data_IF_645464983899
#
_entry.id   IF_645464983899
#
_cell.length_a   1.000
_cell.length_b   1.000
_cell.length_c   1.000
_cell.angle_alpha   90.00
_cell.angle_beta   90.00
_cell.angle_gamma   90.00
#
_symmetry.space_group_name_H-M   'P 1'
#
loop_
_entity.id
_entity.type
_entity.pdbx_description
1 polymer ?
#
# COMPACT_ATOMS: atom_id res chain seq x y z
N UNK A 1 -0.16 -14.84 -27.91
CA UNK A 1 0.11 -14.47 -27.25
C UNK A 1 -0.94 -13.08 -26.91
N UNK A 2 -1.86 -12.37 -26.06
CA UNK A 2 -2.60 -11.54 -26.24
C UNK A 2 -1.78 -10.19 -24.92
N UNK A 3 -1.64 -9.21 -25.86
CA UNK A 3 -1.16 -7.72 -24.85
C UNK A 3 -1.98 -7.35 -24.01
N UNK A 4 -1.80 -6.98 -22.42
CA UNK A 4 -3.21 -6.59 -21.53
C UNK A 4 -1.85 -5.88 -20.49
N UNK A 5 -2.55 -4.54 -20.68
CA UNK A 5 -2.12 -3.35 -19.51
C UNK A 5 -2.43 -3.65 -18.23
N UNK A 6 -1.49 -3.32 -17.30
CA UNK A 6 -1.62 -3.59 -15.80
C UNK A 6 -1.82 -2.10 -15.29
N UNK A 7 -2.73 -1.74 -14.29
CA UNK A 7 -2.93 -0.88 -13.82
C UNK A 7 -2.68 -0.65 -12.45
N UNK A 8 -1.64 -0.26 -11.31
CA UNK A 8 -1.69 -0.22 -9.92
C UNK A 8 -1.81 1.01 -9.63
N UNK A 9 -2.49 1.57 -8.86
CA UNK A 9 -3.15 2.65 -8.32
C UNK A 9 -3.15 2.56 -6.13
N UNK A 10 -2.66 3.44 -5.94
CA UNK A 10 -2.75 3.25 -4.38
C UNK A 10 -4.42 4.16 -4.20
N UNK A 11 -5.22 3.30 -3.42
CA UNK A 11 -6.39 4.11 -2.89
C UNK A 11 -6.27 4.65 -1.30
N UNK A 12 -6.61 5.79 -0.97
CA UNK A 12 -6.29 6.13 0.42
C UNK A 12 -7.49 5.63 1.34
N UNK A 13 -6.80 4.61 1.82
CA UNK A 13 -7.81 3.85 2.96
C UNK A 13 -8.25 4.30 4.15
N UNK A 14 -9.48 4.86 3.73
CA UNK A 14 -10.65 5.36 4.80
C UNK A 14 -12.05 4.66 4.38
N UNK A 15 -12.62 4.13 5.26
CA UNK A 15 -13.65 3.65 5.25
C UNK A 15 -14.57 4.55 4.21
N UNK A 16 -14.39 5.81 4.28
CA UNK A 16 -15.48 6.83 3.26
C UNK A 16 -15.01 6.36 1.90
N UNK A 17 -13.72 5.57 1.61
CA UNK A 17 -13.70 5.63 0.37
C UNK A 17 -13.46 4.07 -0.36
N UNK A 18 -12.94 2.92 0.55
CA UNK A 18 -13.10 1.87 0.58
C UNK A 18 -14.19 1.07 1.21
N UNK A 19 -15.50 1.14 0.81
CA UNK A 19 -16.31 -0.16 1.29
C UNK A 19 -16.64 0.97 2.63
N UNK A 20 -17.80 1.75 3.09
CA UNK A 20 -18.46 1.72 4.53
C UNK A 20 -18.75 0.41 4.01
N UNK A 21 -19.13 -0.51 5.46
CA UNK A 21 -19.40 -1.65 5.57
C UNK A 21 -21.49 -1.70 4.81
N UNK A 22 -22.03 -0.44 4.84
CA UNK A 22 -23.49 0.04 4.83
C UNK A 22 -23.36 0.51 3.37
N UNK A 23 -22.57 0.65 2.36
CA UNK A 23 -22.32 0.97 1.39
C UNK A 23 -23.03 -0.06 0.07
N UNK A 24 -23.17 -1.40 1.18
CA UNK A 24 -23.62 -2.77 0.01
C UNK A 24 -25.00 -2.12 0.08
N UNK A 25 -25.73 -1.10 0.15
CA UNK A 25 -26.68 -1.33 0.77
C UNK A 25 -27.51 0.55 -0.44
N UNK A 26 -26.37 1.00 -0.67
CA UNK A 26 -26.54 2.28 -1.65
C UNK A 26 -25.74 2.59 -3.07
N UNK A 27 -25.17 1.36 -3.42
CA UNK A 27 -24.77 1.24 -4.41
C UNK A 27 -25.65 0.78 -5.47
N UNK A 28 -25.98 1.64 -6.68
CA UNK A 28 -26.71 1.49 -7.92
C UNK A 28 -25.39 0.46 -8.63
N UNK A 29 -25.22 -0.68 -7.71
CA UNK A 29 -25.16 -1.85 -8.40
C UNK A 29 -25.86 -2.07 -9.54
N UNK A 30 -25.45 -1.90 -11.18
CA UNK A 30 -25.90 -2.46 -12.32
C UNK A 30 -26.23 -4.24 -12.33
N UNK A 31 -26.77 -4.46 -11.59
CA UNK A 31 -26.90 -6.01 -11.33
C UNK A 31 -28.33 -6.74 -11.51
N UNK A 32 -28.25 -6.89 -12.57
CA UNK A 32 -29.44 -8.08 -12.48
C UNK A 32 -29.43 -9.05 -11.18
N UNK A 33 -30.05 -9.00 -9.91
CA UNK A 33 -29.36 -9.14 -8.82
C UNK A 33 -29.23 -10.78 -8.29
N UNK A 34 -29.35 -11.53 -9.09
CA UNK A 34 -29.35 -13.31 -9.41
C UNK A 34 -27.81 -13.78 -9.08
N UNK A 35 -26.47 -12.92 -9.50
CA UNK A 35 -25.54 -12.89 -10.05
C UNK A 35 -24.64 -12.79 -8.69
N UNK A 36 -23.69 -12.45 -7.62
CA UNK A 36 -23.18 -12.26 -7.03
C UNK A 36 -21.90 -12.53 -7.63
N UNK A 37 -20.82 -11.53 -8.35
CA UNK A 37 -19.98 -11.84 -9.34
C UNK A 37 -18.82 -10.64 -9.08
N UNK A 38 -18.68 -10.66 -7.57
CA UNK A 38 -17.49 -9.92 -6.67
C UNK A 38 -17.14 -11.41 -5.85
N UNK A 39 -15.61 -11.40 -6.17
CA UNK A 39 -15.12 -12.96 -5.25
C UNK A 39 -14.11 -12.36 -4.43
N UNK A 40 -14.30 -12.93 -3.28
CA UNK A 40 -13.51 -12.63 -1.77
C UNK A 40 -12.28 -13.83 -2.22
N UNK A 41 -11.15 -12.80 -1.88
CA UNK A 41 -9.68 -13.87 -2.62
C UNK A 41 -9.36 -13.72 -0.75
N UNK A 42 -9.44 -12.93 0.02
CA UNK A 42 -9.33 -13.20 1.18
C UNK A 42 -10.65 -12.14 1.93
N UNK A 43 -11.63 -13.09 2.73
CA UNK A 43 -12.74 -12.72 2.96
C UNK A 43 -12.58 -11.63 4.08
N UNK A 44 -13.29 -10.52 4.29
CA UNK A 44 -13.58 -10.02 5.36
C UNK A 44 -14.45 -10.38 6.58
N UNK A 45 -14.02 -11.10 7.06
CA UNK A 45 -14.38 -11.86 8.14
C UNK A 45 -15.02 -11.35 9.57
N UNK A 46 -14.29 -9.96 9.50
CA UNK A 46 -14.57 -9.28 10.21
C UNK A 46 -14.63 -7.53 9.90
N UNK A 47 -14.77 -6.65 10.63
CA UNK A 47 -15.11 -5.33 10.41
C UNK A 47 -13.75 -4.94 10.50
N UNK A 48 -12.88 -3.40 9.88
CA UNK A 48 -11.85 -3.39 9.41
C UNK A 48 -10.99 -3.17 11.38
N UNK A 49 -12.28 -2.23 11.53
CA UNK A 49 -12.29 -1.55 13.00
C UNK A 49 -11.77 -3.19 13.90
N UNK A 50 -12.47 -4.42 14.06
CA UNK A 50 -12.30 -5.33 14.66
C UNK A 50 -10.71 -6.07 14.37
N UNK A 51 -10.18 -6.04 12.75
CA UNK A 51 -8.98 -6.48 12.33
C UNK A 51 -8.11 -5.80 12.91
N UNK A 52 -8.06 -4.51 12.82
CA UNK A 52 -6.94 -3.63 13.18
C UNK A 52 -7.06 -3.73 15.21
N UNK A 53 -7.89 -3.60 15.74
CA UNK A 53 -7.67 -3.81 16.91
C UNK A 53 -7.12 -5.60 17.39
N UNK A 54 -7.64 -6.17 16.95
CA UNK A 54 -7.07 -8.00 17.23
C UNK A 54 -5.49 -7.35 16.96
N UNK A 55 -4.91 -7.39 15.69
CA UNK A 55 -3.69 -7.04 15.61
C UNK A 55 -2.73 -6.17 16.22
N UNK A 56 -3.41 -5.05 16.61
CA UNK A 56 -2.78 -3.99 17.13
C UNK A 56 -2.65 -4.60 18.95
N UNK A 57 -3.71 -5.16 19.00
CA UNK A 57 -3.57 -5.55 20.86
C UNK A 57 -2.38 -6.20 21.72
N UNK A 58 -1.52 -6.92 20.81
CA UNK A 58 -0.26 -7.59 21.29
C UNK A 58 0.95 -6.47 22.56
N UNK A 59 0.66 -5.48 20.82
CA UNK A 59 1.56 -4.03 21.09
C UNK A 59 1.10 -3.57 22.13
N UNK A 60 -0.38 -3.21 22.37
CA UNK A 60 -0.87 -2.16 23.28
C UNK A 60 -0.62 -3.20 24.67
N UNK A 61 -0.90 -4.60 24.84
CA UNK A 61 -0.30 -5.12 25.96
C UNK A 61 0.70 -4.88 26.87
N UNK A 62 1.50 -5.06 25.80
CA UNK A 62 3.72 -5.12 26.24
C UNK A 62 3.36 -3.70 26.75
N UNK A 63 3.37 -2.92 25.92
CA UNK A 63 3.21 -1.37 26.24
C UNK A 63 2.69 -0.83 27.76
N UNK A 64 1.41 -1.34 27.92
CA UNK A 64 0.74 -1.08 29.33
C UNK A 64 1.23 -1.72 30.27
N UNK A 65 1.95 -3.02 29.96
CA UNK A 65 2.72 -3.98 30.89
C UNK A 65 3.49 -3.23 31.42
N UNK A 66 4.44 -2.62 30.42
CA UNK A 66 5.51 -1.84 30.60
C UNK A 66 5.40 -0.70 31.61
N UNK A 67 4.33 0.45 31.45
CA UNK A 67 4.17 1.27 31.60
C UNK A 67 3.85 0.85 33.25
N UNK A 68 2.61 -0.21 33.53
CA UNK A 68 2.16 -0.40 34.81
C UNK A 68 3.53 -1.04 35.52
N UNK A 69 4.55 -1.73 34.92
CA UNK A 69 6.29 -1.54 35.69
C UNK A 69 6.38 -0.89 36.43
N UNK A 70 6.63 0.38 34.93
CA UNK A 70 7.11 1.48 35.51
C UNK A 70 6.53 2.39 36.52
N UNK A 71 5.31 2.77 36.52
CA UNK A 71 4.45 3.09 37.64
C UNK A 71 4.88 2.38 39.42
N UNK A 72 4.47 1.30 39.35
CA UNK A 72 5.17 0.27 40.27
C UNK A 72 6.59 0.70 40.80
N UNK A 73 7.46 0.71 39.97
CA UNK A 73 8.90 1.32 40.46
C UNK A 73 8.94 3.07 40.99
N UNK A 74 8.22 3.62 40.37
CA UNK A 74 7.81 5.15 41.00
C UNK A 74 7.43 4.99 42.62
N UNK A 75 6.32 4.10 42.31
CA UNK A 75 5.54 4.00 44.06
C UNK A 75 6.66 3.51 44.85
N UNK A 76 7.63 2.47 44.77
CA UNK A 76 8.18 1.90 45.40
C UNK A 76 9.75 2.98 45.65
N UNK A 77 9.91 3.77 45.03
CA UNK A 77 10.59 4.82 45.07
C UNK A 77 10.41 6.24 45.84
N UNK A 78 9.02 6.35 45.75
CA UNK A 78 8.05 7.32 46.32
C UNK A 78 8.03 6.88 47.83
N UNK A 79 7.75 5.40 48.29
CA UNK A 79 7.33 5.01 49.75
C UNK A 79 8.82 4.91 50.62
N UNK A 80 10.03 4.70 49.48
CA UNK A 80 11.31 4.58 49.94
C UNK A 80 11.78 6.12 50.40
N UNK A 81 11.16 7.34 50.10
CA UNK A 81 11.30 8.38 50.56
C UNK A 81 12.82 8.78 49.12
N UNK A 82 12.86 8.54 48.36
CA UNK A 82 13.96 8.76 47.03
C UNK A 82 13.28 9.55 46.43
N UNK A 83 11.73 9.72 45.81
CA UNK A 83 11.22 10.74 45.59
C UNK A 83 10.27 11.78 46.43
N UNK A 84 10.24 12.96 46.51
CA UNK A 84 8.88 13.60 47.31
C UNK A 84 7.55 13.38 46.99
N UNK A 85 7.65 13.45 45.19
CA UNK A 85 6.29 13.59 44.27
C UNK A 85 5.51 12.20 44.33
N UNK A 86 4.33 12.69 44.54
CA UNK A 86 3.40 11.29 44.64
C UNK A 86 3.23 11.28 43.31
N UNK A 87 3.67 9.75 42.80
CA UNK A 87 3.24 8.72 40.97
C UNK A 87 1.45 9.92 41.22
N UNK A 88 1.12 9.89 39.77
CA UNK A 88 -0.37 10.55 39.11
C UNK A 88 -0.41 9.55 38.08
N UNK A 89 -1.82 8.68 37.91
CA UNK A 89 -2.41 8.08 36.72
C UNK A 89 -2.36 8.35 35.53
N UNK A 90 -2.21 10.38 35.31
CA UNK A 90 -1.83 11.00 34.12
C UNK A 90 -0.73 10.70 33.64
N UNK A 91 0.37 10.46 34.44
CA UNK A 91 1.87 10.18 34.07
C UNK A 91 2.14 8.99 33.46
N UNK A 92 1.24 8.09 33.78
CA UNK A 92 1.12 6.89 33.09
C UNK A 92 0.09 6.47 32.55
N UNK A 93 -0.33 7.41 31.49
CA UNK A 93 -1.53 7.01 30.46
C UNK A 93 -1.59 5.30 30.00
N UNK A 94 -2.58 4.97 30.29
CA UNK A 94 -2.57 3.05 29.13
C UNK A 94 -3.42 3.61 28.41
N UNK A 95 -2.96 3.27 27.25
CA UNK A 95 -3.99 2.74 25.58
C UNK A 95 -4.78 1.79 25.43
N UNK A 96 -6.06 2.02 25.02
CA UNK A 96 -7.37 1.53 25.45
C UNK A 96 -6.86 -0.09 24.06
N UNK A 97 -7.74 -1.02 23.67
CA UNK A 97 -8.31 -1.87 23.18
C UNK A 97 -8.59 -1.70 21.51
N UNK A 98 -9.10 -0.09 21.97
CA UNK A 98 -9.81 0.18 20.91
C UNK A 98 -8.99 1.10 19.92
N UNK A 99 -7.97 0.56 19.56
CA UNK A 99 -6.76 1.47 18.87
C UNK A 99 -7.68 1.81 17.37
N UNK A 100 -8.19 1.52 16.75
CA UNK A 100 -8.93 2.04 15.78
C UNK A 100 -9.48 3.44 15.84
N UNK A 101 -10.95 3.31 17.04
CA UNK A 101 -11.50 4.56 17.01
C UNK A 101 -10.74 5.58 17.65
N UNK A 102 -9.63 5.27 18.68
CA UNK A 102 -8.67 5.60 19.39
C UNK A 102 -7.70 7.25 18.30
N UNK A 103 -7.40 6.28 17.18
CA UNK A 103 -6.36 6.89 16.08
C UNK A 103 -6.97 7.07 14.62
N UNK A 104 -8.33 7.15 14.74
CA UNK A 104 -9.21 7.51 13.30
C UNK A 104 -9.33 8.61 13.18
N UNK A 105 -9.26 9.46 13.80
CA UNK A 105 -8.56 10.89 13.39
C UNK A 105 -7.85 12.01 13.74
N UNK A 106 -6.76 10.87 14.60
CA UNK A 106 -5.31 11.64 14.50
C UNK A 106 -4.80 11.87 12.62
N UNK A 107 -3.82 12.98 13.29
CA UNK A 107 -3.34 13.84 11.99
C UNK A 107 -1.65 13.89 12.73
N UNK A 108 -1.15 13.18 11.28
CA UNK A 108 0.49 13.67 11.46
C UNK A 108 0.81 14.47 10.15
N UNK A 109 1.71 16.01 11.00
CA UNK A 109 2.42 16.34 10.33
C UNK A 109 2.93 16.23 8.55
N UNK A 110 2.55 16.20 7.26
CA UNK A 110 3.36 15.57 6.49
C UNK A 110 4.77 16.22 6.45
N UNK A 111 5.96 16.10 6.30
CA UNK A 111 7.24 16.45 6.34
C UNK A 111 7.37 17.53 5.23
N UNK A 112 7.06 16.49 3.91
CA UNK A 112 6.99 17.21 2.44
C UNK A 112 5.96 18.28 2.12
N UNK A 113 4.92 18.41 2.50
CA UNK A 113 3.57 19.38 2.46
C UNK A 113 3.33 20.50 3.59
N UNK A 114 4.15 19.96 5.40
CA UNK A 114 4.08 20.76 5.83
C UNK A 114 2.69 20.68 6.69
N UNK A 115 1.92 20.39 5.61
CA UNK A 115 0.25 20.39 6.46
C UNK A 115 -0.25 19.05 7.52
N UNK A 116 -1.26 19.50 8.15
CA UNK A 116 -1.97 18.13 8.27
C UNK A 116 -2.26 17.16 8.27
N UNK A 117 -2.11 15.74 8.06
CA UNK A 117 -2.40 14.78 7.16
C UNK A 117 -3.33 13.62 8.15
N UNK A 118 -4.15 13.01 8.07
CA UNK A 118 -4.93 12.30 8.68
C UNK A 118 -3.92 11.02 8.64
N UNK A 119 -3.87 9.82 9.59
CA UNK A 119 -3.20 8.90 9.63
C UNK A 119 -4.28 7.61 9.62
N UNK A 120 -3.78 7.16 7.98
CA UNK A 120 -4.70 5.92 7.30
C UNK A 120 -4.21 5.16 7.95
N UNK A 121 -5.43 4.55 8.40
CA UNK A 121 -5.65 3.26 9.35
C UNK A 121 -5.08 2.13 8.60
N UNK A 122 -5.23 1.33 7.06
CA UNK A 122 -4.92 1.03 6.68
C UNK A 122 -4.68 1.78 4.94
N UNK A 123 -4.17 0.62 4.18
CA UNK A 123 -3.98 1.33 3.01
C UNK A 123 -4.58 0.36 1.98
N UNK A 124 -5.11 0.72 0.79
CA UNK A 124 -5.83 0.20 -0.48
C UNK A 124 -4.89 0.41 -1.65
N UNK A 125 -4.65 -0.92 -2.67
CA UNK A 125 -4.20 -0.88 -3.70
C UNK A 125 -5.21 -1.21 -5.11
N UNK A 126 -5.41 -0.62 -5.70
CA UNK A 126 -6.40 -1.30 -6.90
C UNK A 126 -5.49 -1.49 -7.81
N UNK A 127 -5.64 -2.90 -7.96
CA UNK A 127 -4.40 -3.96 -9.34
C UNK A 127 -5.71 -3.85 -10.60
N UNK A 128 -5.13 -2.90 -11.37
CA UNK A 128 -6.31 -3.36 -12.48
C UNK A 128 -5.80 -4.50 -14.00
N UNK A 129 -6.37 -5.36 -14.33
CA UNK A 129 -5.79 -6.11 -15.51
C UNK A 129 -6.86 -5.07 -17.01
N UNK A 130 -5.85 -5.13 -17.72
CA UNK A 130 -6.88 -4.47 -19.15
C UNK A 130 -7.56 -3.05 -18.89
N UNK A 131 -7.94 -2.92 -20.04
CA UNK A 131 -9.09 -1.72 -20.29
C UNK A 131 -10.85 -2.54 -20.63
N UNK A 132 -11.48 -1.75 -21.14
CA UNK A 132 -13.24 -2.32 -20.94
C UNK A 132 -12.84 -3.03 -22.61
N UNK A 133 -12.16 -2.56 -23.29
CA UNK A 133 -11.88 -3.14 -25.05
C UNK A 133 -10.72 -4.09 -24.83
N UNK A 134 -10.44 -4.36 -23.87
CA UNK A 134 -9.22 -5.75 -23.97
C UNK A 134 -10.45 -6.68 -23.25
N UNK A 135 -11.22 -6.62 -22.22
CA UNK A 135 -12.60 -7.47 -21.72
C UNK A 135 -13.60 -7.69 -23.21
N UNK A 136 -13.69 -6.41 -23.54
CA UNK A 136 -14.97 -6.66 -24.38
C UNK A 136 -14.57 -7.77 -25.74
N UNK A 137 -13.38 -7.62 -26.07
CA UNK A 137 -12.82 -8.09 -27.05
C UNK A 137 -12.34 -9.48 -26.65
N UNK A 138 -12.46 -10.04 -25.42
CA UNK A 138 -11.94 -11.22 -24.70
C UNK A 138 -10.39 -11.76 -25.28
N UNK A 139 -9.42 -10.80 -24.99
CA UNK A 139 -8.03 -10.65 -24.70
C UNK A 139 -7.65 -11.49 -23.40
N UNK A 140 -8.96 -11.11 -22.39
CA UNK A 140 -8.52 -11.55 -21.16
C UNK A 140 -9.98 -12.25 -20.59
N UNK A 141 -9.77 -13.42 -20.09
CA UNK A 141 -10.99 -14.10 -19.59
C UNK A 141 -11.58 -13.90 -18.29
N UNK A 142 -12.56 -13.81 -17.60
CA UNK A 142 -12.48 -14.24 -16.22
C UNK A 142 -11.85 -14.99 -15.59
N UNK A 143 -11.35 -16.18 -15.94
CA UNK A 143 -10.89 -17.32 -15.38
C UNK A 143 -8.99 -17.26 -15.11
N UNK A 144 -8.91 -17.15 -16.22
CA UNK A 144 -7.75 -16.09 -16.09
C UNK A 144 -7.02 -15.08 -15.60
N UNK A 145 -8.06 -13.68 -15.14
CA UNK A 145 -7.62 -12.73 -14.21
C UNK A 145 -8.09 -13.16 -13.24
N UNK A 146 -9.13 -13.97 -12.86
CA UNK A 146 -8.73 -14.66 -11.33
C UNK A 146 -7.96 -15.32 -10.79
N UNK A 147 -7.12 -16.10 -11.67
CA UNK A 147 -5.88 -17.27 -11.58
C UNK A 147 -4.65 -16.05 -11.72
N UNK A 148 -4.78 -15.01 -12.38
CA UNK A 148 -3.53 -13.86 -12.37
C UNK A 148 -3.55 -13.23 -10.53
N UNK A 149 -4.79 -13.23 -10.28
CA UNK A 149 -5.36 -12.41 -9.02
C UNK A 149 -4.77 -12.84 -8.14
N UNK A 150 -4.73 -14.47 -7.80
CA UNK A 150 -4.67 -15.32 -7.29
C UNK A 150 -3.20 -15.07 -7.21
N UNK A 151 -2.13 -15.48 -7.92
CA UNK A 151 -0.81 -15.79 -7.91
C UNK A 151 -0.64 -14.39 -7.31
N UNK A 152 -0.91 -13.29 -7.85
CA UNK A 152 -0.53 -11.58 -7.75
C UNK A 152 -0.25 -12.13 -5.98
N UNK A 153 -1.60 -12.38 -5.27
CA UNK A 153 -2.09 -11.80 -3.83
C UNK A 153 -0.76 -13.10 -3.49
N UNK A 154 -0.71 -14.15 -3.62
CA UNK A 154 0.35 -15.49 -3.06
C UNK A 154 1.98 -14.13 -3.08
N UNK A 155 2.50 -14.02 -4.21
CA UNK A 155 3.27 -13.13 -4.54
C UNK A 155 3.81 -11.91 -3.41
N UNK A 156 2.56 -10.96 -3.49
CA UNK A 156 2.64 -10.09 -2.67
C UNK A 156 2.71 -10.46 -1.43
N UNK A 157 1.97 -11.42 -0.58
CA UNK A 157 2.62 -12.14 1.01
C UNK A 157 4.01 -12.53 0.72
N UNK A 158 4.35 -12.99 0.01
CA UNK A 158 5.80 -13.23 0.06
C UNK A 158 6.48 -12.15 -0.13
N UNK A 159 6.28 -11.02 -1.18
CA UNK A 159 6.91 -10.01 -1.55
C UNK A 159 6.92 -8.40 0.04
N UNK A 160 6.31 -8.47 0.11
CA UNK A 160 6.20 -7.75 1.18
C UNK A 160 5.38 -8.37 2.83
N UNK A 161 6.56 -9.43 3.25
CA UNK A 161 5.88 -9.81 4.60
C UNK A 161 5.51 -9.20 6.12
N UNK A 162 5.76 -7.64 5.88
CA UNK A 162 4.95 -6.85 6.65
C UNK A 162 3.82 -5.75 6.65
N UNK A 163 3.28 -6.34 5.74
CA UNK A 163 1.79 -5.74 5.23
C UNK A 163 0.65 -7.33 5.38
N UNK A 164 0.22 -6.68 6.49
CA UNK A 164 -0.92 -7.42 7.35
C UNK A 164 -2.18 -7.30 6.10
N UNK A 165 -2.44 -8.01 5.16
CA UNK A 165 -3.72 -7.76 4.32
C UNK A 165 -4.95 -7.94 5.34
N UNK A 166 -5.93 -7.47 5.10
CA UNK A 166 -6.89 -7.23 6.10
C UNK A 166 -8.28 -8.25 5.18
N UNK A 167 -8.08 -7.89 3.75
CA UNK A 167 -9.39 -8.61 2.83
C UNK A 167 -8.33 -8.29 1.50
N UNK A 168 -8.93 -8.75 0.42
CA UNK A 168 -8.68 -8.76 -1.19
C UNK A 168 -10.18 -9.18 -1.86
N UNK A 169 -10.22 -8.51 -2.73
CA UNK A 169 -11.89 -8.22 -3.20
C UNK A 169 -11.54 -8.60 -4.87
N UNK A 170 -11.92 -9.31 -5.43
CA UNK A 170 -11.89 -9.25 -7.39
C UNK A 170 -13.31 -8.88 -7.66
N UNK A 171 -13.56 -8.18 -8.57
CA UNK A 171 -14.37 -7.63 -9.22
C UNK A 171 -14.89 -7.88 -10.91
N UNK A 172 -15.35 -8.66 -11.66
CA UNK A 172 -15.37 -9.56 -12.71
C UNK A 172 -16.59 -9.16 -13.75
N UNK A 173 -17.16 -7.89 -13.09
CA UNK A 173 -18.64 -7.74 -13.87
C UNK A 173 -18.65 -6.19 -13.97
N UNK A 174 -18.25 -5.22 -13.17
CA UNK A 174 -18.03 -3.83 -13.27
C UNK A 174 -17.69 -3.44 -14.73
N UNK A 175 -18.33 -2.63 -15.75
CA UNK A 175 -18.52 -2.02 -17.08
C UNK A 175 -16.70 -1.57 -17.40
N UNK A 176 -16.47 -1.58 -16.95
CA UNK A 176 -14.85 -0.95 -16.92
C UNK A 176 -14.15 -2.42 -17.21
N UNK A 177 -12.83 -2.69 -16.51
CA UNK A 177 -11.79 -3.96 -16.38
C UNK A 177 -11.82 -4.57 -15.17
N UNK A 178 -11.46 -5.67 -15.30
CA UNK A 178 -10.99 -6.51 -14.44
C UNK A 178 -10.07 -6.30 -13.17
N UNK A 179 -10.70 -6.00 -11.87
CA UNK A 179 -9.36 -5.34 -10.62
C UNK A 179 -9.96 -5.78 -9.27
N UNK A 180 -8.86 -5.83 -8.29
CA UNK A 180 -8.65 -6.66 -7.30
C UNK A 180 -8.79 -4.99 -6.26
N UNK A 181 -9.29 -5.22 -5.64
CA UNK A 181 -9.22 -4.14 -4.49
C UNK A 181 -7.86 -5.36 -3.28
N UNK A 182 -7.19 -4.64 -2.69
CA UNK A 182 -6.16 -5.30 -1.75
C UNK A 182 -5.79 -4.21 -0.43
N UNK A 183 -6.82 -4.70 0.62
CA UNK A 183 -6.32 -3.98 2.01
C UNK A 183 -5.41 -4.38 2.76
N UNK A 184 -4.54 -3.36 3.31
CA UNK A 184 -3.76 -4.18 4.18
C UNK A 184 -3.25 -3.30 5.32
N UNK A 185 -2.63 -3.43 6.57
CA UNK A 185 -1.88 -2.61 6.75
C UNK A 185 -0.27 -2.90 7.29
N UNK A 186 0.26 -1.90 7.22
CA UNK A 186 1.79 -2.23 7.32
C UNK A 186 2.13 -2.16 8.47
N UNK A 187 2.88 -3.09 9.13
CA UNK A 187 3.09 -3.39 10.32
C UNK A 187 4.84 -3.89 10.69
N UNK A 188 5.47 -3.04 10.83
CA UNK A 188 6.85 -3.83 11.62
C UNK A 188 7.28 -3.50 13.09
N UNK A 189 8.15 -4.87 13.42
CA UNK A 189 8.58 -4.03 14.54
C UNK A 189 9.64 -3.38 14.38
N UNK A 190 9.49 -2.63 16.09
CA UNK A 190 10.93 -2.10 16.07
C UNK A 190 12.03 -2.37 16.83
N UNK A 191 12.80 -2.14 16.66
CA UNK A 191 14.63 -3.01 17.09
C UNK A 191 14.76 -2.75 18.25
N UNK A 192 14.67 -1.65 18.47
CA UNK A 192 14.24 -1.06 19.85
C UNK A 192 13.62 -1.37 21.29
N UNK A 193 13.68 -1.39 22.54
CA UNK A 193 12.75 -1.94 23.34
C UNK A 193 11.90 -1.03 23.78
N UNK A 194 11.04 -1.69 24.81
CA UNK A 194 9.91 -0.53 24.93
C UNK A 194 11.14 0.50 26.32
N UNK A 195 11.73 0.37 26.90
CA UNK A 195 12.27 0.92 27.10
C UNK A 195 13.11 2.78 26.30
N UNK A 196 13.75 1.71 26.01
CA UNK A 196 14.30 3.11 24.76
C UNK A 196 13.27 4.06 24.15
N UNK A 197 12.11 3.05 23.56
CA UNK A 197 11.06 3.81 22.99
C UNK A 197 10.44 4.75 23.77
N UNK A 198 10.06 4.45 25.21
CA UNK A 198 9.22 5.12 25.84
C UNK A 198 10.05 6.22 26.83
N UNK A 199 11.62 6.16 26.64
CA UNK A 199 12.54 7.29 27.08
C UNK A 199 12.48 8.26 26.24
N UNK A 200 12.69 8.45 24.49
CA UNK A 200 12.72 9.07 23.69
C UNK A 200 11.04 9.55 23.20
N UNK A 201 10.21 9.35 24.02
CA UNK A 201 8.65 9.87 23.70
C UNK A 201 8.07 9.08 22.56
N UNK A 202 8.22 7.94 21.86
CA UNK A 202 7.74 6.77 21.12
C UNK A 202 6.41 5.97 22.12
N UNK A 203 5.69 5.37 21.01
CA UNK A 203 4.59 4.83 21.32
C UNK A 203 4.75 3.40 21.84
N UNK A 204 4.07 2.44 20.59
CA UNK A 204 3.96 0.69 20.62
C UNK A 204 5.07 0.19 19.83
N UNK A 205 5.72 -1.03 20.17
CA UNK A 205 6.77 -1.46 20.03
C UNK A 205 7.14 -1.92 18.01
N UNK A 206 5.81 -1.74 17.74
CA UNK A 206 5.11 -1.46 16.46
C UNK A 206 5.63 -0.32 15.69
N UNK A 207 6.02 0.04 14.24
CA UNK A 207 5.78 1.10 13.53
C UNK A 207 4.72 1.09 12.54
N UNK A 208 3.65 1.60 11.99
CA UNK A 208 2.50 1.35 10.92
C UNK A 208 3.14 2.63 9.83
N UNK A 209 4.16 2.89 9.64
CA UNK A 209 4.27 3.86 8.39
C UNK A 209 4.53 2.98 7.23
N UNK A 210 4.13 3.33 5.72
CA UNK A 210 4.36 2.84 4.36
C UNK A 210 6.13 2.85 4.29
N UNK A 211 6.17 3.91 4.64
CA UNK A 211 8.04 3.93 3.86
C UNK A 211 8.85 3.28 4.77
N UNK A 212 8.67 3.50 6.35
CA UNK A 212 9.31 2.71 7.50
C UNK A 212 9.55 1.38 6.75
N UNK A 213 8.05 0.87 7.06
CA UNK A 213 7.97 -0.67 6.55
C UNK A 213 8.54 -1.04 5.67
N UNK A 214 8.82 -0.08 4.51
CA UNK A 214 9.10 -0.93 3.21
C UNK A 214 10.99 -0.61 3.39
N UNK A 215 11.66 0.49 3.86
CA UNK A 215 13.08 0.60 4.72
C UNK A 215 13.45 -0.61 5.07
N UNK A 216 12.66 -1.08 6.50
CA UNK A 216 12.70 -2.60 7.06
C UNK A 216 12.51 -3.87 5.92
N UNK A 217 12.02 -3.79 4.98
CA UNK A 217 11.82 -4.72 4.04
C UNK A 217 13.36 -4.68 3.48
N UNK A 218 13.87 -3.72 3.21
CA UNK A 218 15.26 -3.31 2.48
C UNK A 218 15.01 -2.57 1.00
N UNK A 219 13.75 -2.06 0.64
CA UNK A 219 13.43 -1.35 -0.17
C UNK A 219 13.76 0.24 0.20
N UNK A 220 14.75 0.40 -1.28
CA UNK A 220 14.98 1.97 -1.53
C UNK A 220 14.10 2.84 -2.18
N UNK A 221 14.05 4.09 -2.56
CA UNK A 221 13.56 5.04 -2.88
C UNK A 221 13.96 4.70 -4.71
N UNK A 222 12.74 4.62 -5.46
CA UNK A 222 12.90 4.19 -6.55
C UNK A 222 12.36 5.10 -7.73
N UNK A 223 12.53 5.60 -8.75
CA UNK A 223 11.90 6.26 -9.79
C UNK A 223 10.76 5.52 -10.79
N UNK A 224 9.84 6.08 -11.04
CA UNK A 224 8.65 4.81 -11.32
C UNK A 224 8.98 4.28 -12.98
N UNK A 225 9.17 2.89 -13.42
CA UNK A 225 8.93 2.78 -14.41
C UNK A 225 7.74 2.85 -15.40
N UNK A 226 7.00 3.98 -14.89
CA UNK A 226 5.42 4.00 -16.01
C UNK A 226 5.51 5.83 -16.16
N UNK A 227 5.79 6.18 -15.15
CA UNK A 227 5.73 7.85 -14.76
C UNK A 227 7.13 8.44 -14.76
N UNK A 228 7.36 8.65 -15.62
CA UNK A 228 9.30 9.18 -16.16
C UNK A 228 8.67 10.73 -16.27
N UNK A 229 7.66 11.67 -15.94
CA UNK A 229 8.04 12.74 -15.52
C UNK A 229 8.87 13.46 -14.41
N UNK A 230 9.98 13.49 -14.21
CA UNK A 230 10.75 14.34 -13.49
C UNK A 230 9.77 13.70 -11.64
N UNK A 231 9.82 12.76 -11.44
CA UNK A 231 9.32 12.24 -10.62
C UNK A 231 10.18 11.91 -9.47
N UNK A 232 10.91 12.51 -8.41
CA UNK A 232 11.66 12.07 -6.95
C UNK A 232 11.33 10.78 -6.68
N UNK A 233 12.90 9.85 -6.91
CA UNK A 233 12.54 8.73 -6.29
C UNK A 233 11.79 8.36 -4.91
N UNK A 234 11.08 7.55 -4.99
CA UNK A 234 10.13 7.03 -3.33
C UNK A 234 10.01 5.55 -3.08
N UNK A 235 10.12 5.70 -2.33
CA UNK A 235 9.84 4.06 -1.60
C UNK A 235 8.67 3.15 -2.31
N UNK A 236 7.39 4.35 -2.07
CA UNK A 236 6.05 3.70 -2.90
C UNK A 236 6.47 3.14 -4.46
N UNK A 237 7.60 3.84 -5.33
CA UNK A 237 7.83 3.73 -6.73
C UNK A 237 8.07 2.15 -6.78
N UNK A 238 8.96 1.45 -5.38
CA UNK A 238 10.17 0.65 -5.38
C UNK A 238 9.09 -0.40 -4.89
N UNK A 239 8.01 -0.68 -4.72
CA UNK A 239 6.98 -0.78 -4.08
C UNK A 239 5.92 -1.63 -4.93
N UNK A 240 5.74 -0.61 -6.15
CA UNK A 240 5.14 -0.49 -7.30
C UNK A 240 5.40 -1.20 -8.27
N UNK A 241 6.87 -1.15 -8.75
CA UNK A 241 7.92 -1.74 -9.30
C UNK A 241 7.67 -3.04 -9.57
N UNK A 242 8.14 -3.29 -8.30
CA UNK A 242 8.44 -4.68 -8.13
C UNK A 242 6.95 -5.58 -7.94
N UNK A 243 6.06 -5.15 -7.62
CA UNK A 243 4.60 -5.59 -7.73
C UNK A 243 4.59 -5.67 -9.82
N UNK A 244 4.92 -4.80 -10.24
CA UNK A 244 4.59 -5.02 -11.94
C UNK A 244 6.01 -5.89 -12.21
N UNK A 245 7.14 -6.45 -11.51
CA UNK A 245 7.75 -6.83 -12.14
C UNK A 245 7.11 -8.81 -12.09
N UNK A 246 6.29 -8.81 -10.47
CA UNK A 246 5.67 -10.08 -10.32
C UNK A 246 4.48 -10.24 -11.08
N UNK A 247 3.63 -8.95 -11.24
CA UNK A 247 2.74 -9.29 -12.58
C UNK A 247 3.47 -9.79 -13.82
N UNK A 248 4.06 -9.16 -14.75
CA UNK A 248 5.04 -9.51 -15.70
C UNK A 248 4.82 -11.22 -15.77
N UNK A 249 5.58 -11.63 -14.63
CA UNK A 249 6.05 -12.80 -14.21
C UNK A 249 4.91 -14.05 -14.61
N UNK A 250 3.97 -13.93 -13.47
CA UNK A 250 2.29 -14.23 -13.28
C UNK A 250 1.45 -14.51 -14.58
N UNK A 251 1.71 -12.93 -15.84
CA UNK A 251 0.43 -12.54 -16.79
C UNK A 251 1.37 -13.85 -17.90
N UNK A 252 2.79 -13.77 -17.95
CA UNK A 252 3.43 -14.40 -19.22
C UNK A 252 3.35 -16.03 -19.08
N UNK A 253 3.30 -16.15 -17.66
CA UNK A 253 2.87 -18.11 -17.29
C UNK A 253 1.07 -18.16 -17.86
N UNK A 254 0.37 -17.00 -18.06
CA UNK A 254 -1.04 -17.26 -18.42
C UNK A 254 -1.00 -16.57 -19.91
N UNK A 255 0.41 -17.04 -20.43
CA UNK A 255 -0.05 -16.59 -21.90
C UNK A 255 -0.94 -15.31 -22.83
N UNK A 256 -0.29 -14.20 -21.40
CA UNK A 256 -0.61 -12.57 -21.29
C UNK A 256 0.86 -11.79 -21.44
N UNK A 257 0.72 -10.95 -22.56
CA UNK A 257 1.28 -10.26 -22.24
C UNK A 257 1.36 -8.48 -21.60
N UNK A 258 2.16 -8.62 -20.81
CA UNK A 258 2.26 -7.09 -20.02
C UNK A 258 2.81 -6.20 -20.99
N UNK A 259 1.93 -5.07 -20.97
CA UNK A 259 1.89 -3.92 -21.68
C UNK A 259 2.49 -2.56 -20.40
N UNK A 260 3.42 -2.13 -20.94
CA UNK A 260 3.62 -0.72 -20.09
C UNK A 260 3.36 0.51 -21.00
N UNK A 261 2.71 0.90 -20.53
CA UNK A 261 2.43 2.52 -21.44
C UNK A 261 3.29 3.00 -21.64
N UNK A 262 3.76 3.27 -22.59
CA UNK A 262 4.90 4.67 -23.00
C UNK A 262 3.85 5.78 -23.37
N UNK A 263 3.96 6.58 -22.29
CA UNK A 263 3.78 8.38 -22.95
C UNK A 263 4.75 9.03 -23.27
N UNK A 264 4.55 8.48 -25.00
CA UNK A 264 5.23 9.25 -25.34
C UNK A 264 4.19 10.69 -25.95
N UNK A 265 4.55 12.15 -26.10
CA UNK A 265 4.25 13.12 -26.04
C UNK A 265 2.85 12.95 -26.62
N UNK A 266 1.76 13.43 -25.79
CA UNK A 266 0.42 14.20 -26.00
C UNK A 266 0.26 14.70 -27.40
N UNK A 267 0.18 14.82 -28.51
CA UNK A 267 -0.42 15.31 -29.78
C UNK A 267 -2.02 15.07 -29.48
N UNK A 268 -2.48 16.53 -29.10
CA UNK A 268 -4.09 16.17 -28.62
C UNK A 268 -5.19 15.43 -29.24
N UNK A 269 -4.80 14.81 -30.32
CA UNK A 269 -5.65 14.15 -31.24
C UNK A 269 -5.13 12.58 -31.61
N UNK A 270 -3.73 12.12 -31.51
CA UNK A 270 -2.97 10.90 -31.76
C UNK A 270 -2.76 10.11 -30.56
N UNK A 271 -3.22 9.05 -29.96
CA UNK A 271 -3.26 8.09 -29.43
C UNK A 271 -2.23 6.94 -30.05
N UNK A 272 -0.90 7.90 -29.53
CA UNK A 272 0.94 7.21 -29.70
C UNK A 272 1.26 6.28 -29.36
N UNK A 273 0.72 5.32 -28.04
CA UNK A 273 1.33 4.37 -27.09
C UNK A 273 1.44 3.64 -28.07
N UNK A 274 2.82 3.30 -28.11
CA UNK A 274 3.30 1.63 -28.53
C UNK A 274 3.62 0.75 -27.65
N UNK A 275 2.81 -0.15 -27.56
CA UNK A 275 3.05 -1.45 -26.40
C UNK A 275 4.38 -2.50 -26.68
N UNK A 276 5.07 -2.29 -25.76
CA UNK A 276 6.16 -3.35 -25.79
C UNK A 276 6.64 -3.71 -24.29
N UNK A 277 7.57 -4.75 -24.33
CA UNK A 277 8.05 -5.58 -23.36
C UNK A 277 8.71 -4.86 -22.42
N UNK A 278 8.82 -5.27 -21.17
CA UNK A 278 9.67 -4.29 -20.06
C UNK A 278 11.07 -4.02 -20.70
N UNK A 279 11.81 -5.24 -20.95
CA UNK A 279 12.98 -5.35 -21.51
C UNK A 279 12.84 -4.12 -22.77
N UNK A 280 12.21 -4.41 -23.85
CA UNK A 280 11.83 -3.81 -24.92
C UNK A 280 11.85 -1.91 -24.68
N UNK A 281 10.87 -1.79 -23.73
CA UNK A 281 10.58 -0.50 -23.26
C UNK A 281 11.85 -0.45 -22.61
N UNK A 282 12.80 -0.78 -21.51
CA UNK A 282 14.02 -0.29 -20.96
C UNK A 282 15.04 -0.22 -21.44
N UNK A 283 15.37 -0.94 -22.74
CA UNK A 283 16.43 -0.93 -24.01
C UNK A 283 16.09 0.86 -24.47
N UNK A 284 14.66 0.64 -24.87
CA UNK A 284 14.18 2.23 -25.59
C UNK A 284 14.31 3.03 -24.72
N UNK A 285 14.28 3.07 -23.39
CA UNK A 285 14.51 4.07 -22.44
C UNK A 285 15.59 4.81 -22.46
N UNK A 286 16.89 3.62 -22.04
CA UNK A 286 18.24 3.60 -21.53
C UNK A 286 18.63 4.27 -23.00
N UNK A 287 18.45 3.89 -24.34
CA UNK A 287 19.41 4.54 -25.43
C UNK A 287 18.23 5.94 -25.71
N UNK A 288 17.12 6.28 -25.14
CA UNK A 288 16.39 7.53 -25.48
C UNK A 288 17.49 8.37 -24.28
N UNK A 289 17.36 8.00 -23.41
CA UNK A 289 18.41 8.63 -22.17
C UNK A 289 20.14 8.59 -22.35
N UNK A 290 20.66 7.91 -23.24
CA UNK A 290 21.95 8.02 -23.87
C UNK A 290 21.75 8.99 -24.46
N UNK A 291 20.92 9.06 -25.69
CA UNK A 291 20.81 10.44 -27.07
C UNK A 291 20.11 11.38 -26.52
N UNK A 292 19.64 11.31 -25.62
CA UNK A 292 19.40 13.01 -24.35
C UNK A 292 20.70 13.43 -23.99
N UNK A 293 21.19 12.81 -22.60
CA UNK A 293 22.68 12.93 -22.07
C UNK A 293 23.49 13.47 -23.08
N UNK A 294 23.67 12.53 -24.68
CA UNK A 294 25.20 13.12 -25.49
C UNK A 294 24.56 14.41 -25.69
N UNK A 295 23.01 14.71 -26.24
CA UNK A 295 22.29 15.98 -27.03
C UNK A 295 22.89 17.07 -25.73
N UNK A 296 22.79 16.69 -24.20
CA UNK A 296 23.10 18.06 -23.40
C UNK A 296 24.76 18.36 -23.56
N UNK A 297 25.08 17.24 -23.39
CA UNK A 297 27.06 17.43 -23.85
C UNK A 297 27.07 18.14 -24.87
N UNK A 298 26.43 17.55 -26.14
CA UNK A 298 26.87 18.33 -27.31
C UNK A 298 26.22 20.32 -27.24
N UNK A 299 24.87 20.16 -26.83
CA UNK A 299 24.63 21.64 -26.39
C UNK A 299 25.42 22.44 -25.62
N UNK A 300 26.26 21.85 -24.73
CA UNK A 300 27.54 22.33 -23.62
C UNK A 300 28.94 23.05 -24.17
N UNK A 301 29.17 22.02 -25.85
CA UNK A 301 30.08 21.80 -26.57
C UNK A 301 30.04 22.88 -27.25
N UNK A 302 28.11 23.68 -27.28
CA UNK A 302 28.34 24.57 -28.57
C UNK A 302 28.29 25.61 -27.76
N UNK A 303 28.49 26.28 -26.46
CA UNK A 303 28.35 27.69 -26.11
C UNK A 303 29.83 28.04 -25.82
#
# INVERSE_FOLDING_TARGET
MNEVSVTITAGEGCEEHNHGLEYRSKLEHTHDTGKDTVIELVPYEKSYKEQINELMKPYIKERNEYTLKRKAAAWDRYNSGQIKTKPRNRDYPLIGNDYYTQHLHDQMRNPKTNKMEQIKMFRSLIIGLGDKSDRENGKITREQALHIFNEFLVKFKEDFPYFHILGATVHLDESGFYHMHLDFKPIYERAEDMEYIQKHGGGLRCGTGLDETLVRMGYKPEQSIINERDKVPILFNAMRNKMYKSMETIMNESNLYLMYGATSIKEPLKDASVNMPLSQWQDTKDKTLEMQHNMNIAKDFLK
#
